data_IF_971382339123
#
_entry.id   IF_971382339123
#
_cell.length_a   1.000
_cell.length_b   1.000
_cell.length_c   1.000
_cell.angle_alpha   90.00
_cell.angle_beta   90.00
_cell.angle_gamma   90.00
#
_symmetry.space_group_name_H-M   'P 1'
#
loop_
_entity.id
_entity.type
_entity.pdbx_description
1 polymer ?
#
# COMPACT_ATOMS: atom_id res chain seq x y z
N UNK A 1 -2.94 23.01 4.27
CA UNK A 1 -4.01 23.18 4.00
C UNK A 1 -4.61 21.99 3.94
N UNK A 2 -5.99 21.51 4.52
CA UNK A 2 -6.70 20.00 5.06
C UNK A 2 -7.14 19.84 3.57
N UNK A 3 -7.90 18.31 4.35
CA UNK A 3 -7.92 17.51 3.20
C UNK A 3 -9.39 17.69 3.01
N UNK A 4 -10.28 18.16 1.59
CA UNK A 4 -11.46 18.23 1.70
C UNK A 4 -12.03 16.48 1.31
N UNK A 5 -12.05 15.94 2.35
CA UNK A 5 -12.60 14.04 2.48
C UNK A 5 -13.70 13.91 1.47
N UNK A 6 -14.52 15.00 1.06
CA UNK A 6 -16.05 15.27 1.06
C UNK A 6 -15.49 14.65 -0.58
N UNK A 7 -14.96 15.66 -1.37
CA UNK A 7 -14.53 15.45 -3.04
C UNK A 7 -13.20 14.84 -2.83
N UNK A 8 -13.01 14.15 -2.05
CA UNK A 8 -11.86 12.88 -2.12
C UNK A 8 -13.06 11.55 -2.56
N UNK A 9 -13.72 11.33 -1.49
CA UNK A 9 -14.96 10.43 -1.77
C UNK A 9 -15.74 10.33 -2.96
N UNK A 10 -16.00 11.72 -3.40
CA UNK A 10 -16.65 11.37 -4.92
C UNK A 10 -15.57 11.51 -6.04
N UNK A 11 -14.25 11.59 -5.96
CA UNK A 11 -13.09 11.17 -6.65
C UNK A 11 -13.23 9.25 -6.86
N UNK A 12 -13.05 9.06 -5.42
CA UNK A 12 -12.73 7.51 -5.18
C UNK A 12 -14.02 6.87 -5.99
N UNK A 13 -15.17 7.41 -5.58
CA UNK A 13 -16.13 6.32 -6.48
C UNK A 13 -16.69 6.65 -7.44
N UNK A 14 -15.64 7.66 -8.29
CA UNK A 14 -16.03 7.90 -9.56
C UNK A 14 -14.54 7.24 -10.11
N UNK A 15 -13.33 6.77 -9.51
CA UNK A 15 -12.31 5.53 -10.46
C UNK A 15 -12.52 4.67 -9.76
N UNK A 16 -13.20 3.98 -8.68
CA UNK A 16 -13.81 2.58 -8.36
C UNK A 16 -14.86 2.21 -9.23
N UNK A 17 -15.56 2.82 -10.00
CA UNK A 17 -16.72 3.02 -11.36
C UNK A 17 -18.17 1.92 -10.01
N UNK A 18 -18.42 2.39 -9.02
CA UNK A 18 -19.60 2.19 -7.61
C UNK A 18 -19.88 3.22 -8.21
N UNK A 19 -21.48 2.37 -8.42
CA UNK A 19 -22.50 3.48 -7.87
C UNK A 19 -23.04 4.28 -6.12
N UNK A 20 -23.64 5.42 -6.21
CA UNK A 20 -23.93 5.93 -5.02
C UNK A 20 -25.04 4.60 -4.19
N UNK A 21 -25.30 4.20 -5.08
CA UNK A 21 -27.08 2.98 -4.71
C UNK A 21 -26.15 1.69 -4.33
N UNK A 22 -25.13 1.22 -5.09
CA UNK A 22 -24.34 -0.06 -4.73
C UNK A 22 -23.65 0.35 -3.36
N UNK A 23 -22.89 1.62 -3.02
CA UNK A 23 -22.27 1.92 -1.86
C UNK A 23 -23.57 1.89 -0.51
N UNK A 24 -24.35 2.50 -1.12
CA UNK A 24 -25.67 2.56 0.30
C UNK A 24 -25.81 1.06 0.68
N UNK A 25 -26.33 0.36 -0.51
CA UNK A 25 -26.67 -1.02 -0.39
C UNK A 25 -26.06 -2.05 0.83
N UNK A 26 -24.50 -1.64 0.54
CA UNK A 26 -23.00 -2.30 1.38
C UNK A 26 -23.10 -1.95 2.81
N UNK A 27 -23.52 -0.66 2.48
CA UNK A 27 -23.43 -0.01 3.95
C UNK A 27 -24.97 -0.09 4.70
N UNK A 28 -25.56 -0.80 4.26
CA UNK A 28 -26.45 -0.67 5.24
C UNK A 28 -27.67 0.58 5.42
N UNK A 29 -27.44 1.64 4.26
CA UNK A 29 -28.02 3.16 4.22
C UNK A 29 -28.89 3.05 3.43
N UNK A 30 -29.53 4.29 3.50
CA UNK A 30 -30.35 5.13 1.74
C UNK A 30 -29.43 5.49 1.09
N UNK A 31 -29.80 5.49 -0.67
CA UNK A 31 -28.51 5.85 -1.14
C UNK A 31 -28.74 8.06 -0.95
N UNK A 32 -29.89 8.38 0.07
CA UNK A 32 -29.89 9.87 0.22
C UNK A 32 -28.96 9.97 1.31
N UNK A 33 -28.41 8.99 2.37
CA UNK A 33 -27.27 9.52 2.94
C UNK A 33 -26.18 9.19 2.09
N UNK A 34 -25.74 8.94 1.66
CA UNK A 34 -24.16 8.73 0.59
C UNK A 34 -24.40 9.90 -0.23
N UNK A 35 -25.81 10.80 -0.81
CA UNK A 35 -26.14 11.94 -1.37
C UNK A 35 -25.45 13.20 -0.62
N UNK A 36 -26.10 13.01 0.68
CA UNK A 36 -25.78 13.68 1.42
C UNK A 36 -24.61 14.22 2.21
N UNK A 37 -23.72 13.19 2.21
CA UNK A 37 -21.93 13.26 2.43
C UNK A 37 -21.91 14.17 1.45
N UNK A 38 -21.82 13.73 0.20
CA UNK A 38 -21.24 14.23 -0.86
C UNK A 38 -21.45 16.23 -1.40
N UNK A 39 -22.78 16.35 -0.96
CA UNK A 39 -23.36 17.16 -0.68
C UNK A 39 -23.85 18.29 0.11
N UNK A 40 -23.70 17.92 1.52
CA UNK A 40 -24.69 17.92 2.21
C UNK A 40 -23.25 19.31 3.69
N UNK A 41 -23.72 19.65 4.51
CA UNK A 41 -22.50 20.17 5.46
C UNK A 41 -22.51 19.36 6.37
N UNK A 42 -23.07 18.29 6.76
CA UNK A 42 -22.89 17.03 7.82
C UNK A 42 -21.70 15.98 7.56
N UNK A 43 -20.77 16.42 8.64
CA UNK A 43 -19.96 15.26 8.68
C UNK A 43 -19.92 13.73 8.23
N UNK A 44 -19.19 13.35 7.74
CA UNK A 44 -19.26 11.63 7.64
C UNK A 44 -18.92 11.14 8.84
N UNK A 45 -20.03 10.15 9.55
CA UNK A 45 -19.24 9.46 10.91
C UNK A 45 -18.29 8.38 10.48
N UNK A 46 -17.29 8.78 11.54
CA UNK A 46 -15.99 7.88 11.08
C UNK A 46 -16.14 5.85 10.91
N UNK A 47 -16.96 5.85 11.58
CA UNK A 47 -17.04 4.38 11.31
C UNK A 47 -17.90 3.89 10.03
N UNK A 48 -18.45 5.06 9.29
CA UNK A 48 -19.53 4.87 7.94
C UNK A 48 -17.92 5.46 6.78
N UNK A 49 -17.31 6.33 7.62
CA UNK A 49 -16.05 6.66 6.24
C UNK A 49 -14.90 5.39 6.35
N UNK A 50 -14.61 4.57 7.35
CA UNK A 50 -13.88 4.01 7.06
C UNK A 50 -14.70 2.19 6.64
N UNK A 51 -15.91 2.40 6.83
CA UNK A 51 -16.58 1.35 5.78
C UNK A 51 -16.85 1.27 4.66
N UNK A 52 -16.99 2.80 3.88
CA UNK A 52 -16.95 2.67 2.38
C UNK A 52 -15.48 2.73 2.25
N UNK A 53 -14.08 3.08 2.39
CA UNK A 53 -13.07 3.61 2.85
C UNK A 53 -12.47 1.68 1.73
N UNK A 54 -12.89 0.81 3.07
CA UNK A 54 -12.53 -0.56 2.90
C UNK A 54 -13.11 -0.87 1.48
N UNK A 55 -14.61 -0.71 1.05
CA UNK A 55 -15.42 -1.35 0.13
C UNK A 55 -15.05 -0.82 -0.73
N UNK A 56 -14.56 0.65 -1.31
CA UNK A 56 -13.93 1.28 -2.67
C UNK A 56 -12.75 0.79 -3.18
N UNK A 57 -12.22 0.27 -1.90
CA UNK A 57 -10.41 -0.71 -2.89
C UNK A 57 -9.44 0.45 -3.02
N UNK A 58 -9.85 1.64 -3.27
CA UNK A 58 -9.10 2.68 -3.64
C UNK A 58 -8.33 2.80 -2.42
N UNK A 59 -7.07 2.85 -2.74
CA UNK A 59 -5.49 3.21 -2.06
C UNK A 59 -5.51 4.52 -1.90
N UNK A 60 -5.52 5.61 -2.90
CA UNK A 60 -5.71 7.25 -2.77
C UNK A 60 -6.32 7.61 -2.19
N UNK A 61 -7.64 6.86 -1.83
CA UNK A 61 -8.56 7.40 -0.66
C UNK A 61 -8.22 6.88 0.62
N UNK A 62 -7.86 5.92 0.61
CA UNK A 62 -6.91 5.52 2.06
C UNK A 62 -6.17 6.13 2.44
N UNK A 63 -5.03 6.27 1.76
CA UNK A 63 -4.41 7.62 1.97
C UNK A 63 -4.70 9.07 2.49
N UNK A 64 -5.77 9.45 1.22
CA UNK A 64 -6.86 10.94 1.96
C UNK A 64 -7.62 10.44 3.40
N UNK A 65 -7.86 9.16 3.44
CA UNK A 65 -8.82 9.21 4.71
C UNK A 65 -7.42 9.20 5.79
N UNK A 66 -6.50 8.67 5.90
CA UNK A 66 -5.83 8.78 6.64
C UNK A 66 -4.86 9.78 7.02
N UNK A 67 -4.92 10.69 5.95
CA UNK A 67 -4.63 12.13 6.18
C UNK A 67 -5.29 12.86 6.93
N UNK A 68 -6.38 13.05 6.26
CA UNK A 68 -8.08 13.53 7.45
C UNK A 68 -8.04 12.87 8.83
N UNK A 69 -7.64 11.67 9.32
CA UNK A 69 -7.65 11.63 10.26
C UNK A 69 -6.52 11.58 11.61
N UNK A 70 -5.43 11.52 10.81
CA UNK A 70 -4.18 12.01 11.25
C UNK A 70 -3.84 13.48 11.29
N UNK A 71 -3.98 14.35 10.53
CA UNK A 71 -4.02 15.56 10.31
C UNK A 71 -2.07 15.93 9.53
N UNK A 72 -1.42 14.21 9.22
CA UNK A 72 -0.46 14.39 8.73
C UNK A 72 -0.36 14.25 7.21
N UNK A 73 0.66 14.80 6.50
CA UNK A 73 0.41 14.61 4.82
C UNK A 73 1.09 13.58 4.87
N UNK A 74 0.38 12.54 3.55
CA UNK A 74 1.22 11.26 3.46
C UNK A 74 1.43 11.04 2.28
N UNK A 75 0.54 11.91 1.11
CA UNK A 75 0.58 11.98 -0.22
C UNK A 75 1.25 13.17 -0.60
N UNK A 76 1.49 13.76 -2.19
CA UNK A 76 1.19 14.63 -2.51
C UNK A 76 0.07 14.93 -3.63
N UNK A 77 -0.98 15.54 -3.52
CA UNK A 77 -2.18 15.84 -3.57
C UNK A 77 -2.97 15.44 -5.05
N UNK A 78 -1.77 15.27 -6.10
CA UNK A 78 -1.99 14.86 -7.43
C UNK A 78 -1.35 13.71 -8.16
N UNK A 79 -0.10 12.94 -7.04
CA UNK A 79 -0.03 11.94 -7.46
C UNK A 79 0.45 10.89 -6.43
N UNK A 80 0.23 9.85 -6.15
CA UNK A 80 1.05 8.72 -5.71
C UNK A 80 2.07 8.81 -6.19
N UNK A 81 3.15 9.54 -4.88
CA UNK A 81 4.68 9.21 -4.87
C UNK A 81 4.60 7.39 -5.47
N UNK A 82 5.16 7.42 -6.99
CA UNK A 82 5.36 6.56 -7.43
C UNK A 82 6.50 6.06 -7.12
N UNK A 83 7.27 5.64 -6.11
CA UNK A 83 8.55 4.79 -5.68
C UNK A 83 8.44 4.16 -7.16
N UNK A 84 9.48 3.96 -7.74
CA UNK A 84 10.03 3.56 -9.34
C UNK A 84 10.37 2.32 -8.63
N UNK A 85 9.31 1.36 -9.19
CA UNK A 85 10.25 -0.46 -8.97
C UNK A 85 11.69 -0.74 -8.03
N UNK A 86 12.30 0.00 -9.68
CA UNK A 86 13.56 -0.28 -9.89
C UNK A 86 14.52 0.02 -8.55
N UNK A 87 14.05 1.58 -8.65
CA UNK A 87 14.76 2.02 -6.79
C UNK A 87 14.31 0.78 -5.86
N UNK A 88 12.86 0.33 -5.49
CA UNK A 88 13.00 -0.35 -4.82
C UNK A 88 13.55 -2.03 -4.91
N UNK A 89 13.83 -1.96 -5.86
CA UNK A 89 14.86 -3.53 -5.83
C UNK A 89 16.18 -3.04 -5.89
N UNK A 90 16.41 -1.97 -6.38
CA UNK A 90 18.27 -2.10 -5.97
C UNK A 90 17.88 -1.68 -4.42
N UNK A 91 17.31 -1.06 -3.47
CA UNK A 91 17.66 -1.18 -2.18
C UNK A 91 17.54 -2.52 -1.47
N UNK A 92 16.27 -3.48 -1.95
CA UNK A 92 16.14 -4.86 -1.95
C UNK A 92 16.90 -5.66 -1.92
N UNK A 93 17.97 -5.61 -2.67
CA UNK A 93 19.46 -6.79 -3.55
C UNK A 93 20.20 -5.90 -2.12
N UNK A 94 20.19 -4.87 -2.07
CA UNK A 94 21.66 -4.31 -0.80
C UNK A 94 21.15 -5.10 0.64
N UNK A 95 20.05 -4.64 1.36
CA UNK A 95 19.76 -5.20 2.41
C UNK A 95 19.73 -7.31 1.95
N UNK A 96 19.48 -7.24 1.25
CA UNK A 96 19.72 -8.88 1.13
C UNK A 96 21.35 -9.53 0.75
N UNK A 97 21.88 -8.58 0.41
CA UNK A 97 23.12 -8.59 0.57
C UNK A 97 24.07 -8.44 1.48
N UNK A 98 23.61 -7.80 2.66
CA UNK A 98 23.93 -7.23 3.73
C UNK A 98 23.68 -8.25 4.55
N UNK A 99 22.29 -9.05 4.62
CA UNK A 99 21.91 -10.20 5.40
C UNK A 99 22.81 -11.52 4.58
N UNK A 100 22.94 -11.55 3.40
CA UNK A 100 23.48 -12.94 2.84
C UNK A 100 25.17 -13.29 3.72
N UNK A 101 26.03 -11.16 3.77
CA UNK A 101 27.19 -11.54 4.02
C UNK A 101 27.43 -11.92 5.46
N UNK A 102 26.03 -12.24 6.42
CA UNK A 102 26.06 -12.93 7.69
C UNK A 102 25.94 -14.06 7.77
N UNK A 103 25.80 -15.04 6.66
CA UNK A 103 25.02 -16.28 6.30
C UNK A 103 26.17 -17.41 7.03
N UNK A 104 27.06 -17.54 6.93
CA UNK A 104 28.50 -18.27 6.74
C UNK A 104 28.29 -18.13 7.99
N UNK A 105 28.79 -16.94 9.05
CA UNK A 105 29.08 -16.64 10.34
C UNK A 105 27.94 -17.17 10.94
N UNK A 106 26.48 -17.27 10.98
CA UNK A 106 25.31 -17.87 11.56
C UNK A 106 25.18 -19.10 11.90
N UNK A 107 24.99 -19.90 10.26
CA UNK A 107 24.85 -21.20 10.42
C UNK A 107 25.96 -21.85 11.06
N UNK A 108 27.44 -21.62 11.44
CA UNK A 108 28.05 -21.98 11.96
C UNK A 108 27.63 -21.86 13.46
N UNK A 109 26.88 -20.75 13.91
CA UNK A 109 26.60 -20.40 15.50
C UNK A 109 25.33 -21.36 15.82
N UNK A 110 24.44 -21.78 14.49
CA UNK A 110 23.65 -22.41 14.90
C UNK A 110 23.54 -23.69 15.16
N UNK A 111 24.44 -24.30 14.90
CA UNK A 111 25.22 -25.70 15.13
C UNK A 111 26.01 -25.99 16.45
N UNK A 112 26.41 -24.67 17.05
CA UNK A 112 27.24 -24.82 18.32
C UNK A 112 25.87 -25.39 19.34
N UNK A 113 26.71 -26.31 20.26
CA UNK A 113 25.88 -26.58 21.35
C UNK A 113 25.63 -25.58 22.45
N UNK A 114 24.36 -25.58 23.38
CA UNK A 114 24.38 -24.49 23.71
C UNK A 114 25.20 -23.88 24.89
N UNK A 115 26.04 -24.94 25.71
CA UNK A 115 27.28 -24.47 26.34
C UNK A 115 28.72 -24.09 25.62
N UNK A 116 28.28 -23.79 24.14
CA UNK A 116 29.47 -23.23 23.73
C UNK A 116 28.79 -21.68 23.20
N UNK A 117 28.08 -21.46 23.45
CA UNK A 117 27.35 -20.19 22.90
C UNK A 117 27.67 -18.96 23.73
N UNK A 118 28.46 -18.15 22.85
CA UNK A 118 28.76 -17.12 23.63
C UNK A 118 27.71 -16.07 23.88
N UNK A 119 28.48 -14.79 24.43
CA UNK A 119 27.41 -13.40 24.31
C UNK A 119 27.36 -12.63 22.80
N UNK A 120 28.74 -13.07 22.29
CA UNK A 120 28.89 -12.34 20.90
C UNK A 120 28.15 -13.53 19.68
N UNK A 121 28.12 -14.40 20.32
CA UNK A 121 27.08 -15.44 18.99
C UNK A 121 25.58 -15.09 19.33
N UNK A 122 25.23 -14.69 20.35
CA UNK A 122 23.78 -14.26 20.44
C UNK A 122 23.25 -12.52 19.78
N UNK A 123 24.57 -12.09 20.22
CA UNK A 123 24.46 -10.26 19.26
C UNK A 123 24.72 -10.59 17.81
N UNK A 124 25.71 -11.73 17.43
CA UNK A 124 25.64 -11.51 15.71
C UNK A 124 24.45 -12.21 15.30
N UNK A 125 23.68 -13.03 15.98
CA UNK A 125 22.44 -13.75 15.89
C UNK A 125 21.28 -13.28 16.14
N UNK A 126 21.44 -11.91 16.82
CA UNK A 126 20.19 -10.85 16.61
C UNK A 126 20.35 -9.76 15.76
N UNK A 127 21.74 -9.45 15.13
CA UNK A 127 22.23 -8.55 14.35
C UNK A 127 21.75 -9.10 13.20
N UNK A 128 21.55 -10.29 12.87
CA UNK A 128 21.53 -11.67 11.66
C UNK A 128 19.65 -11.02 11.58
N UNK A 129 18.65 -11.32 12.35
CA UNK A 129 17.39 -11.39 12.88
C UNK A 129 17.34 -10.32 12.70
N UNK A 130 17.55 -8.71 12.81
CA UNK A 130 17.77 -7.34 12.52
C UNK A 130 17.58 -7.07 10.69
N UNK A 131 18.77 -7.87 10.56
CA UNK A 131 19.10 -7.69 8.94
C UNK A 131 18.11 -8.53 8.02
N UNK A 132 17.55 -9.84 8.71
CA UNK A 132 15.97 -10.25 8.11
C UNK A 132 14.99 -9.71 8.06
N UNK A 133 14.30 -8.93 8.99
CA UNK A 133 13.40 -8.28 9.08
C UNK A 133 13.99 -6.75 7.78
N UNK A 134 14.57 -6.36 8.41
CA UNK A 134 15.10 -5.02 7.07
C UNK A 134 14.82 -5.34 5.66
N UNK A 135 15.48 -6.56 5.48
CA UNK A 135 15.18 -7.43 4.33
C UNK A 135 13.75 -7.05 3.61
N UNK A 136 12.99 -7.84 5.05
CA UNK A 136 11.59 -8.39 4.79
C UNK A 136 10.52 -6.85 4.46
N UNK A 137 10.92 -6.20 5.27
CA UNK A 137 10.63 -4.80 5.03
C UNK A 137 10.73 -3.96 3.79
N UNK A 138 11.81 -4.22 3.18
CA UNK A 138 12.41 -4.07 1.49
C UNK A 138 11.79 -4.44 0.51
N UNK A 139 11.62 -5.83 1.30
CA UNK A 139 10.48 -6.70 -0.30
C UNK A 139 9.78 -6.30 -0.44
N UNK A 140 8.99 -5.72 1.24
CA UNK A 140 7.22 -5.23 0.88
C UNK A 140 7.11 -4.22 0.35
N UNK A 141 8.25 -3.12 0.91
CA UNK A 141 8.10 -1.73 0.04
C UNK A 141 8.13 -1.84 -1.60
N UNK A 142 9.03 -3.01 -1.88
CA UNK A 142 9.11 -3.22 -3.85
C UNK A 142 7.79 -4.07 -4.14
N UNK A 143 7.37 -4.97 -3.21
CA UNK A 143 5.84 -5.43 -3.65
C UNK A 143 4.45 -4.45 -3.85
N UNK A 144 4.34 -3.26 -2.80
CA UNK A 144 3.27 -2.52 -2.65
C UNK A 144 3.99 -1.32 -3.93
N UNK A 145 5.28 -1.01 -4.76
CA UNK A 145 5.76 -0.05 -5.22
C UNK A 145 5.06 -1.07 -6.92
N UNK A 146 5.22 -2.00 -6.87
CA UNK A 146 5.24 -3.02 -8.39
C UNK A 146 3.17 -2.75 -8.34
N UNK A 147 2.96 -3.07 -6.89
CA UNK A 147 1.45 -2.84 -6.97
C UNK A 147 0.66 -1.37 -7.69
N UNK A 148 1.29 -0.63 -6.67
CA UNK A 148 0.76 1.14 -7.21
C UNK A 148 1.19 0.97 -8.92
N UNK A 149 2.55 0.86 -9.35
CA UNK A 149 2.59 1.25 -10.87
C UNK A 149 1.64 0.08 -11.39
N UNK A 150 1.27 -0.99 -11.19
CA UNK A 150 0.22 -1.76 -11.96
C UNK A 150 -1.42 -0.80 -12.35
N UNK A 151 -2.09 -0.69 -11.07
CA UNK A 151 -2.83 0.47 -10.71
C UNK A 151 -2.88 1.80 -11.72
N UNK A 152 -1.50 2.23 -11.46
CA UNK A 152 -1.51 3.53 -12.45
C UNK A 152 -1.55 3.28 -13.54
N UNK A 153 -1.15 2.12 -14.45
CA UNK A 153 -1.04 1.44 -15.45
C UNK A 153 -2.61 1.22 -15.95
N UNK A 154 -3.53 0.81 -14.77
CA UNK A 154 -4.67 0.96 -15.45
C UNK A 154 -5.64 1.77 -15.09
N UNK A 155 -5.53 3.03 -14.65
CA UNK A 155 -6.34 3.86 -14.65
C UNK A 155 -6.02 4.92 -15.69
N UNK A 156 -4.30 5.06 -16.25
CA UNK A 156 -3.63 5.64 -17.11
C UNK A 156 -4.28 4.89 -18.31
N UNK A 157 -5.11 3.62 -18.68
CA UNK A 157 -5.10 3.37 -19.78
C UNK A 157 -6.75 4.13 -20.29
N UNK A 158 -6.60 4.63 -21.54
CA UNK A 158 -7.84 5.11 -22.31
C UNK A 158 -8.76 4.44 -22.19
N UNK A 159 -9.93 4.61 -21.89
CA UNK A 159 -11.09 3.92 -21.45
C UNK A 159 -11.41 4.17 -23.29
N UNK A 160 -11.82 2.92 -24.11
CA UNK A 160 -11.85 2.83 -25.38
C UNK A 160 -10.69 2.84 -26.64
N UNK A 161 -9.69 2.28 -26.34
CA UNK A 161 -8.66 1.88 -26.70
C UNK A 161 -8.86 -0.05 -26.79
N UNK A 162 -8.79 -0.26 -28.78
CA UNK A 162 -8.89 -1.77 -28.86
C UNK A 162 -7.83 -2.26 -28.43
N UNK A 163 -8.08 -3.55 -27.71
CA UNK A 163 -6.37 -3.95 -27.12
C UNK A 163 -6.16 -5.20 -28.39
N UNK A 164 -5.11 -4.58 -28.56
CA UNK A 164 -4.54 -5.40 -29.96
C UNK A 164 -4.52 -6.77 -29.33
N UNK A 165 -5.02 -7.87 -29.50
CA UNK A 165 -4.84 -9.41 -29.15
C UNK A 165 -3.51 -9.21 -30.38
N UNK A 166 -2.26 -8.89 -30.02
CA UNK A 166 -1.30 -9.68 -31.39
C UNK A 166 -0.37 -11.01 -30.27
N UNK A 167 -1.01 -11.83 -30.10
CA UNK A 167 -0.29 -12.94 -29.88
C UNK A 167 -0.21 -13.55 -31.67
N UNK A 168 1.09 -12.65 -32.00
CA UNK A 168 1.11 -13.46 -33.47
C UNK A 168 2.13 -14.64 -33.46
N UNK A 169 1.33 -15.48 -33.87
CA UNK A 169 2.41 -16.65 -34.08
C UNK A 169 3.64 -16.40 -34.78
N UNK A 170 5.03 -17.12 -34.09
CA UNK A 170 6.14 -16.98 -35.02
C UNK A 170 6.92 -18.59 -34.48
#
# INVERSE_FOLDING_TARGET
MAIDIRKELKNAITRSGYTQAQIAAEMYLSKSNITNWLTGDRDIPLNRLLGVMNYLDDDLFRYQVAEYLCGLRLLSPDQISIDIPQTRFIETSKEEAERKALDDKVMLIFNKPASEVTKQDIHDVQFYLQQLSEETDSQTSMQVSIHNLIRQWIINRPQGGVAYESYGQS
#
